data_IF_081536714341
#
_entry.id   IF_081536714341
#
_cell.length_a   1.000
_cell.length_b   1.000
_cell.length_c   1.000
_cell.angle_alpha   90.00
_cell.angle_beta   90.00
_cell.angle_gamma   90.00
#
_symmetry.space_group_name_H-M   'P 1'
#
loop_
_entity.id
_entity.type
_entity.pdbx_description
1 polymer ?
#
# COMPACT_ATOMS: atom_id res chain seq x y z
N UNK A 1 8.12 -9.62 -12.56
CA UNK A 1 7.86 -9.12 -10.64
C UNK A 1 6.52 -8.68 -10.40
N UNK A 2 5.75 -9.01 -9.70
CA UNK A 2 4.52 -8.37 -9.59
C UNK A 2 4.74 -7.81 -7.86
N UNK A 3 3.64 -7.02 -8.06
CA UNK A 3 3.96 -5.92 -6.84
C UNK A 3 2.69 -5.61 -5.97
N UNK A 4 1.90 -6.15 -4.90
CA UNK A 4 0.83 -5.31 -4.36
C UNK A 4 1.36 -3.91 -3.66
N UNK A 5 0.30 -3.28 -4.04
CA UNK A 5 0.46 -1.77 -2.86
C UNK A 5 -0.55 -2.00 -2.31
N UNK A 6 -0.77 -1.62 -0.83
CA UNK A 6 -1.78 -0.86 -0.50
C UNK A 6 -1.66 0.42 0.72
N UNK A 7 -2.73 0.66 1.55
CA UNK A 7 -2.41 2.11 1.87
C UNK A 7 -3.91 2.24 2.72
N UNK A 8 -3.03 2.81 4.09
CA UNK A 8 -4.32 3.44 4.60
C UNK A 8 -5.73 2.36 5.00
N UNK A 9 -5.32 1.24 5.50
CA UNK A 9 -6.23 -0.08 6.63
C UNK A 9 -6.58 0.45 7.71
N UNK A 10 -6.46 1.19 8.25
CA UNK A 10 -7.47 1.77 9.28
C UNK A 10 -8.08 0.83 10.28
N UNK A 11 -7.62 -0.58 10.71
CA UNK A 11 -8.18 -1.36 11.46
C UNK A 11 -8.93 -2.01 10.78
N UNK A 12 -9.11 -2.00 9.45
CA UNK A 12 -10.13 -2.94 8.40
C UNK A 12 -9.71 -4.72 8.25
N UNK A 13 -9.76 -5.36 8.85
CA UNK A 13 -8.94 -6.32 9.47
C UNK A 13 -10.10 -7.39 7.94
N UNK A 14 -11.06 -7.30 7.75
CA UNK A 14 -11.71 -8.26 6.88
C UNK A 14 -11.82 -7.60 5.75
N UNK A 15 -11.01 -6.18 5.39
CA UNK A 15 -11.02 -5.75 3.81
C UNK A 15 -9.28 -6.67 3.58
N UNK A 16 -8.89 -6.04 4.90
CA UNK A 16 -7.55 -6.41 4.22
C UNK A 16 -7.46 -8.06 3.92
N UNK A 17 -8.06 -9.11 4.69
CA UNK A 17 -8.10 -10.31 3.93
C UNK A 17 -8.20 -10.77 2.95
N UNK A 18 -9.78 -10.07 2.32
CA UNK A 18 -9.69 -9.64 0.72
C UNK A 18 -8.62 -9.81 0.15
N UNK A 19 -7.89 -8.60 0.13
CA UNK A 19 -6.60 -8.12 -0.77
C UNK A 19 -5.49 -9.35 -0.46
N UNK A 20 -5.18 -9.42 0.45
CA UNK A 20 -4.49 -10.76 0.44
C UNK A 20 -4.56 -12.24 0.43
N UNK A 21 -5.80 -12.41 0.51
CA UNK A 21 -6.35 -13.46 -0.33
C UNK A 21 -6.15 -13.39 -1.81
N UNK A 22 -6.73 -12.60 -2.52
CA UNK A 22 -6.06 -11.77 -3.88
C UNK A 22 -4.76 -12.30 -3.89
N UNK A 23 -3.66 -11.48 -3.18
CA UNK A 23 -2.09 -11.64 -3.36
C UNK A 23 -1.48 -12.93 -3.68
N UNK A 24 -2.03 -13.79 -2.53
CA UNK A 24 -1.82 -15.07 -2.80
C UNK A 24 -2.59 -15.74 -3.55
N UNK A 25 -3.65 -15.63 -4.53
CA UNK A 25 -4.45 -16.36 -6.14
C UNK A 25 -3.34 -15.67 -6.51
N UNK A 26 -2.99 -14.50 -7.07
CA UNK A 26 -2.77 -13.88 -8.15
C UNK A 26 -0.64 -14.27 -7.91
N UNK A 27 -0.08 -14.96 -6.84
CA UNK A 27 1.12 -15.18 -6.68
C UNK A 27 2.06 -13.80 -6.80
N UNK A 28 1.42 -12.74 -6.09
CA UNK A 28 1.88 -11.42 -5.51
C UNK A 28 3.58 -12.11 -5.12
N UNK A 29 4.44 -11.54 -5.57
CA UNK A 29 5.90 -11.45 -5.20
C UNK A 29 6.21 -10.79 -3.82
N UNK A 30 6.24 -9.39 -3.77
CA UNK A 30 5.99 -8.64 -3.21
C UNK A 30 4.37 -7.50 -2.19
N UNK A 31 4.68 -7.46 -1.11
CA UNK A 31 3.59 -6.78 -0.64
C UNK A 31 4.35 -5.25 -0.29
N UNK A 32 4.08 -4.23 -0.48
CA UNK A 32 4.26 -2.64 0.26
C UNK A 32 3.12 -2.06 0.99
N UNK A 33 2.85 -1.99 2.07
CA UNK A 33 1.76 -1.02 3.04
C UNK A 33 2.68 0.18 3.27
N UNK A 34 1.96 1.25 2.38
CA UNK A 34 2.05 2.50 2.36
C UNK A 34 1.71 3.48 3.48
N UNK A 35 1.78 2.79 4.98
CA UNK A 35 1.26 3.09 6.02
C UNK A 35 -0.47 2.94 6.59
N UNK A 36 -0.19 3.69 7.95
CA UNK A 36 -2.20 4.11 8.43
C UNK A 36 -2.87 2.28 8.85
N UNK A 37 -1.61 1.80 9.39
CA UNK A 37 -1.84 -0.04 9.33
C UNK A 37 -3.48 -0.22 10.33
N UNK A 38 -3.53 0.80 11.62
CA UNK A 38 -4.29 0.96 12.86
C UNK A 38 -5.10 1.87 13.10
N UNK A 39 -6.13 1.61 13.81
CA UNK A 39 -7.15 2.43 14.16
C UNK A 39 -6.59 3.17 15.15
N UNK A 40 -6.29 2.51 16.13
CA UNK A 40 -6.48 2.71 17.89
C UNK A 40 -4.67 3.16 18.10
N UNK A 41 -4.99 4.11 18.99
CA UNK A 41 -3.75 4.61 19.54
C UNK A 41 -3.24 4.24 20.82
N UNK A 42 -3.32 3.13 21.22
CA UNK A 42 -2.84 2.34 22.64
C UNK A 42 -4.04 1.30 23.07
N UNK A 43 -4.66 0.63 22.44
CA UNK A 43 -5.41 -0.63 22.57
C UNK A 43 -5.09 -1.59 21.52
N UNK A 44 -4.66 -2.74 22.01
CA UNK A 44 -4.73 -4.31 21.43
C UNK A 44 -6.57 -4.76 21.02
N UNK A 45 -6.80 -4.24 20.35
CA UNK A 45 -8.52 -4.55 19.58
C UNK A 45 -8.67 -6.20 19.34
N UNK A 46 -9.93 -6.47 18.83
CA UNK A 46 -9.91 -8.06 17.92
C UNK A 46 -9.28 -7.36 16.38
N UNK A 47 -9.35 -6.62 15.95
CA UNK A 47 -8.80 -6.23 14.55
C UNK A 47 -7.69 -5.89 14.43
N UNK A 48 -7.16 -5.36 15.89
CA UNK A 48 -5.40 -4.82 15.37
C UNK A 48 -4.72 -6.41 15.45
N UNK A 49 -5.61 -7.68 16.46
CA UNK A 49 -4.71 -8.84 16.09
C UNK A 49 -5.07 -9.77 15.19
N UNK A 50 -5.78 -9.22 14.29
CA UNK A 50 -6.35 -9.73 12.87
C UNK A 50 -5.63 -9.52 11.85
N UNK A 51 -5.27 -8.31 11.89
CA UNK A 51 -4.44 -7.56 10.93
C UNK A 51 -2.91 -7.77 11.30
N UNK A 52 -2.11 -8.12 12.54
CA UNK A 52 -0.86 -8.54 12.72
C UNK A 52 -0.85 -9.88 12.45
N UNK A 53 -1.71 -11.15 13.14
CA UNK A 53 -1.78 -12.76 12.17
C UNK A 53 -1.67 -12.21 10.85
N UNK A 54 -2.80 -11.88 10.05
CA UNK A 54 -2.36 -11.54 8.33
C UNK A 54 -1.25 -11.56 7.76
N UNK A 55 -0.61 -10.12 8.64
CA UNK A 55 0.71 -9.76 7.93
C UNK A 55 2.10 -10.70 8.33
N UNK A 56 1.71 -11.37 9.56
CA UNK A 56 2.76 -12.61 10.14
C UNK A 56 2.83 -13.94 8.76
N UNK A 57 1.68 -13.77 8.50
CA UNK A 57 1.51 -15.47 7.17
C UNK A 57 2.25 -14.48 6.13
N UNK A 58 2.50 -12.78 6.00
CA UNK A 58 3.21 -12.80 4.89
C UNK A 58 4.51 -12.13 4.68
N UNK A 59 4.74 -12.36 5.84
CA UNK A 59 6.05 -11.50 6.63
C UNK A 59 7.36 -11.31 5.55
N UNK A 60 7.45 -12.64 4.94
CA UNK A 60 8.60 -12.74 3.75
C UNK A 60 8.59 -11.94 2.78
N UNK A 61 7.35 -11.12 2.23
CA UNK A 61 6.97 -10.50 1.01
C UNK A 61 6.81 -8.88 1.41
N UNK A 62 6.81 -8.73 2.98
CA UNK A 62 5.92 -7.13 3.53
C UNK A 62 7.25 -6.43 3.22
N UNK A 63 7.48 -5.12 2.98
CA UNK A 63 7.54 -4.16 3.32
C UNK A 63 6.57 -2.91 3.52
N UNK A 64 6.89 -2.47 4.73
CA UNK A 64 6.11 -1.51 5.32
C UNK A 64 6.64 -0.27 5.40
N UNK A 65 5.47 0.97 5.16
CA UNK A 65 5.83 2.47 5.54
C UNK A 65 5.74 2.87 6.61
N UNK A 66 6.14 3.76 7.23
CA UNK A 66 4.83 4.35 8.84
C UNK A 66 4.26 5.50 8.02
N UNK A 67 3.01 5.40 8.47
CA UNK A 67 1.96 6.38 8.16
C UNK A 67 1.82 7.19 9.48
N UNK A 68 1.11 8.58 9.84
CA UNK A 68 1.20 9.47 10.72
C UNK A 68 0.24 8.75 11.68
N UNK A 69 -0.63 7.99 11.30
CA UNK A 69 -1.78 7.28 12.22
C UNK A 69 -0.95 6.05 13.10
N UNK A 70 0.62 5.71 12.42
CA UNK A 70 1.30 4.56 12.82
C UNK A 70 2.44 4.72 14.68
N UNK A 71 1.69 4.26 15.53
CA UNK A 71 3.10 4.72 16.67
C UNK A 71 3.62 3.64 16.58
N UNK A 72 4.62 3.81 17.30
CA UNK A 72 5.89 3.14 18.16
C UNK A 72 5.57 1.54 18.62
N UNK A 73 3.85 1.41 19.17
CA UNK A 73 3.75 0.18 19.51
C UNK A 73 3.29 0.00 18.59
N UNK A 74 2.18 -0.02 17.78
CA UNK A 74 1.91 -0.09 16.58
C UNK A 74 2.72 -0.94 16.10
N UNK A 75 4.33 -0.87 15.83
CA UNK A 75 5.53 -1.54 15.43
C UNK A 75 5.82 -3.05 15.93
N UNK A 76 5.18 -3.03 17.09
CA UNK A 76 5.48 -4.23 18.10
C UNK A 76 4.92 -5.21 17.46
N UNK A 77 3.69 -4.85 16.90
CA UNK A 77 2.54 -5.63 16.71
C UNK A 77 2.76 -6.30 14.91
N UNK A 78 3.98 -5.64 14.34
CA UNK A 78 3.84 -6.18 12.66
C UNK A 78 5.08 -7.19 12.63
N UNK A 79 5.93 -7.83 11.53
CA UNK A 79 6.24 -8.75 11.81
C UNK A 79 7.45 -8.32 10.64
N UNK A 80 7.71 -6.94 10.38
CA UNK A 80 9.19 -6.31 9.92
C UNK A 80 8.57 -4.89 10.48
N UNK A 81 9.80 -3.85 10.54
CA UNK A 81 9.52 -2.73 11.08
C UNK A 81 9.62 -1.48 9.77
N UNK A 82 8.54 -0.55 10.41
CA UNK A 82 8.19 0.55 9.57
C UNK A 82 9.47 1.49 9.74
N UNK A 83 9.67 1.63 8.07
CA UNK A 83 10.70 2.59 7.14
C UNK A 83 9.68 3.88 7.25
N UNK A 84 10.44 5.14 6.87
CA UNK A 84 10.47 6.27 6.22
C UNK A 84 9.67 6.65 4.84
N UNK A 85 10.54 5.49 4.89
CA UNK A 85 10.45 5.63 2.92
C UNK A 85 10.80 4.32 2.39
N UNK A 86 10.60 3.91 1.34
CA UNK A 86 11.36 2.77 0.31
C UNK A 86 11.63 3.00 -1.09
N UNK A 87 13.10 2.75 -1.34
CA UNK A 87 13.35 2.98 -3.02
C UNK A 87 13.93 1.90 -3.17
N UNK A 88 13.67 1.70 -4.53
CA UNK A 88 14.19 0.41 -5.22
C UNK A 88 13.69 0.82 -6.70
N UNK A 89 13.82 -0.81 -7.09
CA UNK A 89 13.82 -0.63 -8.71
C UNK A 89 12.74 -1.95 -8.85
N UNK A 90 11.87 -1.96 -9.65
CA UNK A 90 10.68 -2.72 -9.77
C UNK A 90 10.83 -2.81 -11.50
N UNK A 91 10.55 -3.80 -12.30
CA UNK A 91 10.62 -4.31 -13.34
C UNK A 91 11.41 -3.21 -14.44
N UNK A 92 12.32 -2.17 -13.77
CA UNK A 92 13.21 -1.44 -14.45
C UNK A 92 12.53 -0.17 -14.46
N UNK A 93 11.62 0.07 -13.75
CA UNK A 93 11.48 1.38 -13.12
C UNK A 93 12.12 1.61 -11.79
N UNK A 94 12.94 2.73 -11.28
CA UNK A 94 12.83 3.22 -10.42
C UNK A 94 11.74 4.00 -9.73
N UNK A 95 11.75 3.15 -8.35
CA UNK A 95 10.53 3.92 -7.81
C UNK A 95 10.63 4.28 -6.39
N UNK A 96 10.16 5.39 -5.48
CA UNK A 96 9.80 5.86 -4.67
C UNK A 96 8.47 5.53 -3.96
N UNK A 97 8.82 5.02 -2.15
CA UNK A 97 7.16 4.86 -1.75
C UNK A 97 7.37 5.24 -0.37
N UNK A 98 6.35 6.27 -0.16
CA UNK A 98 6.40 6.90 1.13
C UNK A 98 4.66 6.93 1.97
N UNK A 99 4.28 7.14 2.67
CA UNK A 99 3.18 7.43 2.96
C UNK A 99 2.11 8.94 2.69
N UNK A 100 2.72 9.65 2.30
CA UNK A 100 2.69 11.16 1.66
C UNK A 100 1.94 12.23 2.65
N UNK A 101 2.54 12.12 4.20
CA UNK A 101 1.84 13.09 5.03
C UNK A 101 3.40 13.88 5.27
N UNK A 102 4.67 13.43 5.11
CA UNK A 102 5.60 14.39 4.97
C UNK A 102 5.84 15.16 3.51
N UNK A 103 7.00 16.11 3.69
CA UNK A 103 7.28 16.69 2.14
C UNK A 103 8.43 15.91 2.07
N UNK A 104 8.70 15.53 0.40
CA UNK A 104 9.88 14.82 0.07
C UNK A 104 10.22 15.39 -1.30
N UNK A 105 11.32 15.80 -1.16
CA UNK A 105 12.10 16.24 -2.19
C UNK A 105 12.23 15.26 -3.44
N UNK A 106 11.58 15.69 -4.66
CA UNK A 106 11.58 14.70 -5.61
C UNK A 106 12.82 14.85 -6.58
N UNK A 107 13.43 13.11 -6.68
CA UNK A 107 14.42 13.10 -7.54
C UNK A 107 14.45 12.76 -9.03
N UNK A 108 15.05 13.67 -9.90
CA UNK A 108 14.32 13.39 -11.69
C UNK A 108 14.62 11.62 -11.69
N UNK A 109 15.75 11.39 -11.44
CA UNK A 109 15.88 9.63 -11.58
C UNK A 109 14.46 8.71 -10.95
N UNK A 110 13.64 9.23 -10.75
CA UNK A 110 12.30 8.19 -9.89
C UNK A 110 11.51 7.97 -10.75
N UNK A 111 10.95 7.19 -10.95
CA UNK A 111 10.05 6.80 -12.48
C UNK A 111 8.71 7.01 -11.69
N UNK A 112 8.52 6.08 -10.83
CA UNK A 112 7.02 6.11 -10.11
C UNK A 112 7.08 6.02 -8.32
N UNK A 113 6.43 7.20 -8.09
CA UNK A 113 6.24 7.70 -7.06
C UNK A 113 4.80 7.11 -6.16
N UNK A 114 4.89 6.31 -5.39
CA UNK A 114 3.79 5.98 -4.62
C UNK A 114 3.60 6.44 -3.26
N UNK A 115 2.06 6.75 -3.05
CA UNK A 115 2.28 7.46 -1.84
C UNK A 115 0.48 7.03 -1.51
N UNK A 116 0.24 6.97 -0.14
CA UNK A 116 -1.16 6.83 0.58
C UNK A 116 -1.72 8.55 1.16
N UNK A 117 -2.51 8.29 2.60
CA UNK A 117 -2.68 9.92 2.91
C UNK A 117 -3.78 9.90 2.64
N UNK A 118 -3.90 10.33 1.40
CA UNK A 118 -4.90 11.20 1.06
C UNK A 118 -6.46 9.85 0.87
N UNK A 119 -6.15 8.92 0.97
CA UNK A 119 -7.82 8.09 0.85
C UNK A 119 -8.21 7.70 -0.34
N UNK A 120 -7.63 8.28 -1.72
CA UNK A 120 -7.87 8.70 -2.57
C UNK A 120 -7.44 7.97 -4.06
N UNK A 121 -7.61 6.96 -4.31
CA UNK A 121 -7.22 6.31 -5.75
C UNK A 121 -6.81 7.43 -6.70
N UNK A 122 -5.77 7.62 -7.10
CA UNK A 122 -4.43 8.39 -8.43
C UNK A 122 -3.79 7.31 -9.14
N UNK A 123 -3.55 7.30 -10.84
CA UNK A 123 -2.82 6.95 -11.10
C UNK A 123 -2.75 8.08 -12.58
N UNK A 124 -1.66 8.64 -12.48
CA UNK A 124 -1.44 9.46 -13.68
C UNK A 124 0.01 9.27 -14.14
N UNK A 125 0.24 9.80 -15.35
CA UNK A 125 1.48 9.32 -15.88
C UNK A 125 1.89 10.82 -16.90
N UNK A 126 2.73 11.65 -15.92
CA UNK A 126 3.22 12.89 -16.54
C UNK A 126 4.38 13.33 -16.81
N UNK A 127 5.16 13.60 -17.78
CA UNK A 127 6.33 13.76 -18.17
C UNK A 127 7.38 12.18 -17.88
N UNK A 128 7.58 10.89 -18.87
CA UNK A 128 7.57 9.88 -17.75
C UNK A 128 7.76 9.49 -16.47
N UNK A 129 7.17 10.48 -15.68
CA UNK A 129 7.01 9.83 -14.26
C UNK A 129 5.54 9.88 -14.11
N UNK A 130 5.13 8.31 -13.33
CA UNK A 130 3.99 7.91 -12.69
C UNK A 130 3.61 8.27 -11.60
N UNK A 131 2.28 8.71 -10.77
CA UNK A 131 2.27 9.19 -9.64
C UNK A 131 0.98 7.88 -9.27
N UNK A 132 1.40 7.84 -8.35
CA UNK A 132 0.36 6.13 -7.58
C UNK A 132 -0.27 6.79 -6.25
N UNK A 133 -1.04 6.56 -5.89
CA UNK A 133 -2.03 6.54 -4.46
C UNK A 133 -2.93 5.31 -4.67
N UNK A 134 -2.73 3.80 -4.43
CA UNK A 134 -3.41 2.76 -4.31
C UNK A 134 -4.83 3.60 -3.54
N UNK A 135 -5.41 4.52 -3.06
CA UNK A 135 -6.66 4.75 -2.61
C UNK A 135 -6.44 3.99 -0.94
N UNK A 136 -7.42 4.16 -0.15
CA UNK A 136 -7.54 3.47 1.29
C UNK A 136 -8.56 1.80 1.45
N UNK A 137 -7.63 0.95 1.80
CA UNK A 137 -8.45 -0.45 1.95
C UNK A 137 -9.96 0.00 3.00
N UNK A 138 -9.52 0.89 4.67
CA UNK A 138 -10.26 0.66 5.33
C UNK A 138 -11.58 2.12 5.05
N UNK A 139 -11.13 3.19 4.16
CA UNK A 139 -11.39 4.48 4.57
C UNK A 139 -11.64 5.25 3.36
N UNK A 140 -11.71 4.49 2.53
CA UNK A 140 -11.39 5.31 0.97
C UNK A 140 -12.59 7.05 1.05
N UNK A 141 -12.06 8.18 0.72
CA UNK A 141 -12.58 9.24 0.11
C UNK A 141 -12.63 8.95 -1.10
N UNK A 142 -12.67 8.37 -2.10
CA UNK A 142 -13.85 8.46 -2.97
C UNK A 142 -14.59 7.32 -3.06
N UNK A 143 -15.39 7.65 -4.20
CA UNK A 143 -16.73 6.91 -4.41
C UNK A 143 -16.33 5.05 -4.31
N UNK A 144 -15.20 4.45 -4.12
CA UNK A 144 -14.90 3.16 -3.93
C UNK A 144 -15.75 2.75 -2.81
N UNK A 145 -15.52 1.50 -2.71
CA UNK A 145 -15.62 0.30 -1.79
C UNK A 145 -14.45 -0.19 -0.85
N UNK A 146 -13.19 0.79 -1.21
CA UNK A 146 -11.48 0.53 -0.94
C UNK A 146 -10.91 0.21 -2.12
N UNK A 147 -9.58 0.32 -2.29
CA UNK A 147 -8.97 0.00 -3.34
C UNK A 147 -7.45 -0.47 -3.09
N UNK A 148 -6.66 -1.05 -4.05
CA UNK A 148 -5.25 -1.50 -4.06
C UNK A 148 -4.48 -1.54 -5.38
N UNK A 149 -3.73 -1.20 -5.36
CA UNK A 149 -3.09 -1.50 -6.77
C UNK A 149 -1.74 -2.30 -6.79
N UNK A 150 -1.61 -3.18 -8.01
CA UNK A 150 -0.84 -3.90 -8.90
C UNK A 150 0.41 -3.59 -9.56
N UNK A 151 1.29 -3.53 -9.07
CA UNK A 151 2.36 -3.37 -10.38
C UNK A 151 2.94 -4.55 -11.01
N UNK A 152 3.00 -4.71 -12.24
CA UNK A 152 3.22 -5.78 -12.73
C UNK A 152 4.32 -5.20 -13.53
N UNK A 153 4.49 -6.28 -14.70
CA UNK A 153 5.74 -6.25 -15.95
C UNK A 153 5.67 -5.24 -16.84
N UNK A 154 4.44 -4.89 -17.42
CA UNK A 154 3.45 -4.12 -18.31
C UNK A 154 2.83 -3.32 -17.74
N UNK A 155 2.12 -3.06 -16.62
CA UNK A 155 1.54 -2.31 -16.20
C UNK A 155 1.39 -1.95 -14.73
N UNK A 156 0.61 -0.72 -14.16
CA UNK A 156 0.09 -0.60 -12.95
C UNK A 156 -1.14 -0.27 -13.52
N UNK A 157 -1.80 -0.95 -11.86
CA UNK A 157 -3.36 -1.34 -12.13
C UNK A 157 -4.18 -0.84 -10.97
N UNK A 158 -4.66 0.09 -10.48
CA UNK A 158 -5.91 -0.01 -9.26
C UNK A 158 -7.17 -1.11 -9.84
N UNK A 159 -7.69 -1.80 -8.26
CA UNK A 159 -8.75 -2.12 -7.91
C UNK A 159 -9.40 -2.01 -7.16
N UNK A 160 -10.74 -1.58 -7.38
CA UNK A 160 -11.62 -1.94 -6.15
C UNK A 160 -11.69 -3.03 -5.32
N UNK A 161 -12.46 -3.32 -4.30
CA UNK A 161 -12.31 -4.82 -3.31
C UNK A 161 -13.36 -5.69 -3.92
N UNK A 162 -14.37 -5.25 -5.25
CA UNK A 162 -14.88 -6.14 -6.18
C UNK A 162 -14.11 -7.11 -7.31
N UNK A 163 -12.48 -6.41 -6.94
CA UNK A 163 -11.63 -6.78 -8.05
C UNK A 163 -12.18 -6.46 -9.40
N UNK A 164 -12.82 -5.38 -9.32
CA UNK A 164 -12.81 -3.97 -10.78
C UNK A 164 -11.61 -3.31 -11.10
N UNK A 165 -11.15 -3.41 -12.50
CA UNK A 165 -10.17 -2.30 -12.76
C UNK A 165 -10.98 -0.39 -12.51
N UNK A 166 -10.40 0.20 -11.78
CA UNK A 166 -11.10 1.36 -11.83
C UNK A 166 -9.51 2.29 -12.11
N UNK A 167 -8.29 1.88 -12.34
CA UNK A 167 -7.02 3.02 -13.82
C UNK A 167 -6.34 2.20 -13.93
N UNK A 168 -5.57 2.38 -15.34
CA UNK A 168 -4.59 1.41 -15.80
C UNK A 168 -3.55 2.40 -16.61
N UNK A 169 -2.17 2.21 -16.00
CA UNK A 169 -1.26 2.98 -17.21
C UNK A 169 -0.38 1.92 -17.10
N UNK A 170 -0.30 1.97 -18.65
CA UNK A 170 1.01 1.09 -19.30
C UNK A 170 2.53 1.83 -19.06
N UNK A 171 3.46 0.88 -18.68
CA UNK A 171 4.75 1.05 -18.41
C UNK A 171 5.75 0.84 -19.09
#
# INVERSE_FOLDING_TARGET
MKVLVISDIHGASEKLKIVLDFATNENIDKIIVLGDIFNNYYELTVASKEISTLFWQHANKLIMIRGNCDSTYDQTLLPVGLLDHYETVINGLRCYFHHGHLRTNYSSSIKLYANGHTHVAKLEKSNDVIFLNPGSIGRPRDYSNGSFAIISENAITIFDLDFKVLKEVNI
#
